data_IF_059419426374
#
_entry.id   IF_059419426374
#
_cell.length_a   1.000
_cell.length_b   1.000
_cell.length_c   1.000
_cell.angle_alpha   90.00
_cell.angle_beta   90.00
_cell.angle_gamma   90.00
#
_symmetry.space_group_name_H-M   'P 1'
#
loop_
_entity.id
_entity.type
_entity.pdbx_description
1 polymer ?
#
# COMPACT_ATOMS: atom_id res chain seq x y z
N UNK A 1 9.18 11.19 -10.89
CA UNK A 1 8.90 9.88 -10.30
C UNK A 1 8.99 8.79 -11.02
N UNK A 2 9.49 7.48 -11.74
CA UNK A 2 9.51 6.37 -11.96
C UNK A 2 8.90 5.27 -11.68
N UNK A 3 8.42 3.93 -11.99
CA UNK A 3 7.34 2.80 -11.37
C UNK A 3 8.18 1.72 -11.92
N UNK A 4 7.82 0.53 -11.44
CA UNK A 4 8.11 -0.37 -11.99
C UNK A 4 7.19 -1.11 -11.91
N UNK A 5 6.76 -1.26 -13.41
CA UNK A 5 4.82 -2.47 -13.22
C UNK A 5 5.13 -3.90 -13.74
N UNK A 6 4.20 -4.27 -13.23
CA UNK A 6 3.82 -6.00 -14.03
C UNK A 6 3.20 -5.77 -14.99
N UNK A 7 3.62 -6.51 -16.29
CA UNK A 7 3.69 -6.23 -17.44
C UNK A 7 2.43 -6.80 -18.11
N UNK A 8 1.92 -7.95 -17.30
CA UNK A 8 0.49 -8.94 -17.45
C UNK A 8 -1.07 -7.89 -16.82
N UNK A 9 -0.54 -7.09 -15.81
CA UNK A 9 -1.48 -6.26 -14.57
C UNK A 9 -1.14 -5.19 -14.33
N UNK A 10 -0.07 -4.01 -15.02
CA UNK A 10 0.31 -2.72 -14.59
C UNK A 10 0.16 -2.56 -13.53
N UNK A 11 0.20 -3.27 -12.23
CA UNK A 11 0.52 -3.37 -11.02
C UNK A 11 1.76 -2.26 -10.89
N UNK A 12 1.69 -1.84 -9.79
CA UNK A 12 3.04 -0.61 -9.71
C UNK A 12 4.04 -1.89 -8.48
N UNK A 13 4.95 -1.88 -8.68
CA UNK A 13 5.25 -2.93 -7.69
C UNK A 13 6.70 -1.79 -6.74
N UNK A 14 7.26 -0.95 -7.53
CA UNK A 14 7.84 -0.28 -7.18
C UNK A 14 7.91 1.64 -7.75
N UNK A 15 8.27 2.13 -6.44
CA UNK A 15 7.81 3.75 -6.76
C UNK A 15 9.74 4.51 -6.47
N UNK A 16 10.27 4.71 -7.44
CA UNK A 16 11.69 5.43 -7.15
C UNK A 16 11.64 6.52 -7.77
N UNK A 17 12.57 6.88 -6.96
CA UNK A 17 12.72 8.55 -7.41
C UNK A 17 13.78 8.68 -8.36
N UNK A 18 13.20 10.05 -9.00
CA UNK A 18 13.57 10.50 -10.48
C UNK A 18 15.54 10.22 -10.77
N UNK A 19 16.24 10.42 -9.70
CA UNK A 19 17.60 10.44 -9.42
C UNK A 19 18.31 9.06 -10.05
N UNK A 20 17.44 8.23 -9.51
CA UNK A 20 17.61 7.05 -9.54
C UNK A 20 18.26 6.06 -11.16
N UNK A 21 19.01 5.34 -11.33
CA UNK A 21 18.87 5.26 -12.38
C UNK A 21 18.16 3.60 -12.25
N UNK A 22 17.55 2.90 -13.35
CA UNK A 22 16.48 1.81 -13.34
C UNK A 22 17.02 0.78 -14.55
N UNK A 23 17.79 -0.59 -14.08
CA UNK A 23 17.90 -0.90 -15.55
C UNK A 23 17.22 -2.71 -15.24
N UNK A 24 16.41 -2.75 -16.05
CA UNK A 24 15.77 -3.82 -16.00
C UNK A 24 16.34 -4.88 -17.64
N UNK A 25 16.83 -6.01 -16.87
CA UNK A 25 17.69 -6.61 -17.76
C UNK A 25 17.02 -8.08 -17.80
N UNK A 26 17.65 -9.13 -18.63
CA UNK A 26 17.02 -10.05 -19.40
C UNK A 26 16.95 -11.14 -17.76
N UNK A 27 17.64 -10.83 -16.63
CA UNK A 27 17.51 -11.86 -15.68
C UNK A 27 17.09 -10.97 -14.51
N UNK A 28 17.02 -10.21 -14.00
CA UNK A 28 17.57 -9.09 -13.48
C UNK A 28 16.73 -7.67 -13.20
N UNK A 29 16.41 -6.90 -12.21
CA UNK A 29 16.38 -5.19 -12.13
C UNK A 29 17.40 -5.05 -11.36
N UNK A 30 17.98 -4.06 -11.90
CA UNK A 30 18.92 -2.88 -10.57
C UNK A 30 18.50 -1.73 -10.68
N UNK A 31 18.73 -1.13 -9.41
CA UNK A 31 18.19 0.07 -9.15
C UNK A 31 19.35 0.79 -8.52
N UNK A 32 20.14 1.90 -9.20
CA UNK A 32 21.62 2.30 -8.93
C UNK A 32 21.55 3.92 -8.21
N UNK A 33 22.13 4.41 -7.48
CA UNK A 33 22.36 5.85 -7.62
C UNK A 33 24.30 6.22 -7.74
N UNK A 34 24.22 6.99 -8.71
CA UNK A 34 25.22 7.65 -9.23
C UNK A 34 26.24 6.17 -9.72
N UNK A 35 25.87 5.24 -10.19
CA UNK A 35 25.94 4.26 -11.34
C UNK A 35 26.67 3.10 -9.69
N UNK A 36 26.23 3.00 -8.66
CA UNK A 36 26.30 2.18 -7.50
C UNK A 36 25.09 1.70 -7.45
N UNK A 37 25.04 0.39 -7.39
CA UNK A 37 23.91 -0.55 -7.07
C UNK A 37 23.45 -0.19 -5.79
N UNK A 38 22.20 0.06 -5.38
CA UNK A 38 22.04 0.04 -3.86
C UNK A 38 20.46 -1.35 -4.09
N UNK A 39 19.35 -1.73 -4.88
CA UNK A 39 18.97 -3.07 -5.18
C UNK A 39 18.67 -3.98 -5.95
N UNK A 40 19.00 -4.92 -6.11
CA UNK A 40 19.12 -5.71 -7.09
C UNK A 40 17.92 -7.22 -6.79
N UNK A 41 16.79 -6.79 -7.83
CA UNK A 41 15.26 -7.57 -7.76
C UNK A 41 15.36 -9.01 -8.66
N UNK A 42 15.74 -9.72 -8.13
CA UNK A 42 15.75 -10.98 -9.06
C UNK A 42 14.87 -11.57 -9.97
N UNK A 43 13.70 -11.20 -9.57
CA UNK A 43 12.40 -11.73 -10.19
C UNK A 43 11.78 -10.75 -10.94
N UNK A 44 12.15 -9.86 -10.96
CA UNK A 44 11.78 -8.78 -12.09
C UNK A 44 12.99 -8.69 -12.84
N UNK A 45 12.36 -8.89 -14.19
CA UNK A 45 13.18 -8.94 -15.41
C UNK A 45 12.42 -8.01 -16.75
N UNK A 46 12.86 -8.42 -17.98
CA UNK A 46 12.30 -7.28 -18.91
C UNK A 46 11.59 -8.55 -19.65
N UNK A 47 11.14 -9.18 -19.12
CA UNK A 47 10.35 -10.22 -19.42
C UNK A 47 8.78 -10.20 -18.72
N UNK A 48 8.54 -9.80 -17.25
CA UNK A 48 7.79 -9.75 -16.62
C UNK A 48 7.31 -8.16 -16.38
N UNK A 49 8.48 -7.11 -16.54
CA UNK A 49 8.41 -5.76 -15.82
C UNK A 49 8.73 -4.95 -17.29
N UNK A 50 7.77 -3.22 -16.62
CA UNK A 50 8.37 -2.53 -17.45
C UNK A 50 8.19 -0.89 -16.32
N UNK A 51 9.85 -0.21 -16.77
CA UNK A 51 9.53 1.04 -16.93
C UNK A 51 8.84 1.77 -17.28
N UNK A 52 8.15 2.94 -16.27
CA UNK A 52 7.51 3.80 -16.42
C UNK A 52 8.00 5.18 -15.99
N UNK A 53 8.50 6.37 -16.66
CA UNK A 53 9.34 7.24 -16.23
C UNK A 53 8.23 8.55 -16.55
N UNK A 54 8.60 9.27 -15.35
CA UNK A 54 8.04 10.98 -14.87
C UNK A 54 6.50 10.59 -14.72
N UNK A 55 6.44 9.79 -13.96
CA UNK A 55 5.04 9.37 -13.29
C UNK A 55 4.59 10.06 -12.36
N UNK A 56 3.39 10.79 -12.45
CA UNK A 56 2.64 11.65 -11.30
C UNK A 56 3.37 10.82 -9.88
N UNK A 57 3.81 11.91 -8.94
CA UNK A 57 3.70 11.58 -7.78
C UNK A 57 2.68 11.04 -6.71
N UNK A 58 2.52 10.38 -6.38
CA UNK A 58 1.87 10.05 -5.04
C UNK A 58 2.35 9.77 -3.74
N UNK A 59 1.56 10.70 -3.23
CA UNK A 59 1.69 10.88 -1.37
C UNK A 59 1.39 9.84 -0.52
N UNK A 60 0.62 8.71 -0.78
CA UNK A 60 0.06 8.16 -0.19
C UNK A 60 0.45 6.17 -1.36
N UNK A 61 1.31 6.30 -1.68
CA UNK A 61 2.01 5.52 -2.85
C UNK A 61 1.85 4.21 -1.27
N UNK A 62 1.84 2.83 -2.23
CA UNK A 62 2.07 1.45 -1.48
C UNK A 62 2.14 0.34 -2.60
N UNK A 63 3.06 -0.45 -2.42
CA UNK A 63 3.76 -1.15 -3.58
C UNK A 63 2.60 -2.36 -3.68
N UNK A 64 1.96 -2.77 -4.57
CA UNK A 64 0.80 -3.18 -5.47
C UNK A 64 -0.50 -2.42 -5.40
N UNK A 65 -0.64 -1.22 -4.58
CA UNK A 65 -1.98 -0.68 -4.22
C UNK A 65 -2.48 0.17 -5.53
N UNK A 66 -1.13 0.25 -6.44
CA UNK A 66 -2.09 0.59 -7.51
C UNK A 66 -1.51 0.20 -9.11
N UNK A 67 -1.92 0.76 -10.16
CA UNK A 67 -1.76 0.26 -11.30
C UNK A 67 -1.89 1.26 -12.06
N UNK A 68 -0.74 1.48 -13.00
CA UNK A 68 0.13 2.28 -13.62
C UNK A 68 0.27 2.23 -14.84
N UNK A 69 -0.55 2.46 -16.26
CA UNK A 69 -0.62 1.99 -17.39
C UNK A 69 0.05 3.09 -18.51
N UNK A 70 1.11 3.38 -18.11
CA UNK A 70 2.22 4.34 -19.03
C UNK A 70 1.78 5.58 -19.05
N UNK A 71 0.38 6.14 -18.88
CA UNK A 71 -0.13 7.28 -18.76
C UNK A 71 -0.78 7.93 -17.55
N UNK A 72 -1.09 7.54 -16.37
CA UNK A 72 -1.67 7.62 -15.68
C UNK A 72 -2.24 6.30 -14.61
N UNK A 73 -2.14 7.21 -12.94
CA UNK A 73 -2.53 6.02 -12.22
C UNK A 73 -3.93 5.40 -12.14
N UNK A 74 -4.05 4.39 -11.40
CA UNK A 74 -5.47 3.45 -11.21
C UNK A 74 -5.71 3.42 -10.24
N UNK A 75 -5.96 2.74 -9.37
CA UNK A 75 -6.57 2.36 -7.97
C UNK A 75 -6.62 0.71 -8.73
N UNK A 76 -5.48 -0.51 -7.93
CA UNK A 76 -5.54 -1.60 -7.77
C UNK A 76 -6.90 -2.35 -6.90
N UNK A 77 -7.65 -2.57 -7.58
CA UNK A 77 -9.57 -3.29 -6.68
C UNK A 77 -8.79 -4.32 -5.97
N UNK A 78 -8.37 -5.23 -6.45
CA UNK A 78 -7.71 -6.58 -5.89
C UNK A 78 -6.70 -6.27 -4.65
N UNK A 79 -6.12 -5.67 -4.49
CA UNK A 79 -5.53 -5.11 -3.29
C UNK A 79 -5.78 -5.17 -2.10
N UNK A 80 -5.64 -5.42 -1.36
CA UNK A 80 -6.40 -5.13 0.70
C UNK A 80 -5.17 -4.95 1.07
N UNK A 81 -5.12 -3.74 1.81
CA UNK A 81 -4.20 -3.17 2.63
C UNK A 81 -4.42 -3.59 4.38
N UNK A 82 -3.10 -4.03 4.38
CA UNK A 82 -2.86 -4.69 5.86
C UNK A 82 -1.56 -3.70 6.48
N UNK A 83 -2.11 -3.10 7.73
CA UNK A 83 -1.01 -2.83 8.66
C UNK A 83 -1.55 -3.18 9.97
N UNK A 84 -1.09 -2.85 10.90
CA UNK A 84 -0.94 -3.14 12.54
C UNK A 84 -1.33 -2.15 13.34
N UNK A 85 -2.22 -2.21 14.50
CA UNK A 85 -2.47 -1.16 15.56
C UNK A 85 -1.17 -0.94 16.30
N UNK A 86 -0.95 0.54 16.09
CA UNK A 86 0.06 1.46 16.67
C UNK A 86 0.11 1.57 18.51
N UNK A 87 -1.01 1.11 18.85
CA UNK A 87 -1.71 1.07 20.17
C UNK A 87 -2.47 0.10 20.54
N UNK A 88 -2.94 -0.19 22.14
CA UNK A 88 -4.71 -0.58 21.85
C UNK A 88 -5.09 0.03 21.99
N UNK A 89 -6.56 -0.46 21.92
CA UNK A 89 -7.84 0.07 21.52
C UNK A 89 -8.87 -0.54 22.93
N UNK A 90 -9.85 0.14 23.04
CA UNK A 90 -11.01 -0.42 23.78
C UNK A 90 -12.12 -0.65 22.57
N UNK A 91 -13.26 -1.19 22.96
CA UNK A 91 -14.67 -1.25 22.51
C UNK A 91 -15.57 -0.37 21.94
N UNK A 92 -14.66 1.36 22.48
CA UNK A 92 -15.60 2.71 21.72
C UNK A 92 -14.97 3.38 21.10
N UNK A 93 -13.42 3.13 20.73
CA UNK A 93 -12.77 4.67 20.12
C UNK A 93 -13.33 4.77 18.64
N UNK A 94 -13.71 5.31 18.04
CA UNK A 94 -13.92 6.09 17.25
C UNK A 94 -12.90 6.27 15.53
N UNK A 95 -11.47 6.68 16.54
CA UNK A 95 -10.42 7.06 15.77
C UNK A 95 -9.45 5.56 16.20
N UNK A 96 -8.97 4.60 14.90
CA UNK A 96 -8.23 3.27 15.24
C UNK A 96 -6.76 3.84 14.81
N UNK A 97 -5.80 3.75 15.55
CA UNK A 97 -4.10 4.45 15.25
C UNK A 97 -3.65 3.20 14.87
N UNK A 98 -2.88 3.26 13.70
CA UNK A 98 -2.36 2.22 13.10
C UNK A 98 -0.52 3.04 12.63
N UNK A 99 -0.07 2.03 12.29
CA UNK A 99 1.70 2.41 11.87
C UNK A 99 1.58 3.29 10.81
N UNK A 100 0.49 3.20 9.64
CA UNK A 100 0.68 3.71 8.65
C UNK A 100 -0.35 3.60 7.56
N UNK A 101 -1.33 4.32 7.23
CA UNK A 101 -2.44 4.60 6.66
C UNK A 101 -2.36 4.36 4.77
N UNK A 102 -0.80 4.24 4.65
CA UNK A 102 -0.92 4.45 3.17
C UNK A 102 -1.43 2.94 2.42
N UNK A 103 -1.24 1.93 3.10
CA UNK A 103 -2.02 0.58 2.50
C UNK A 103 -3.38 0.92 2.33
N UNK A 104 -3.95 1.79 3.28
CA UNK A 104 -5.49 1.66 2.90
C UNK A 104 -5.88 2.76 2.00
N UNK A 105 -7.33 2.46 1.66
CA UNK A 105 -7.80 3.57 0.77
C UNK A 105 -8.54 4.44 1.93
N UNK A 106 -9.01 5.52 1.58
CA UNK A 106 -9.84 6.61 1.81
C UNK A 106 -10.20 6.66 2.76
N UNK A 107 -11.48 5.53 2.71
CA UNK A 107 -12.43 4.96 3.17
C UNK A 107 -12.98 3.59 2.97
N UNK A 108 -13.76 3.04 3.97
CA UNK A 108 -13.85 1.50 3.66
C UNK A 108 -14.13 0.91 5.09
N UNK A 109 -13.60 -0.86 5.15
CA UNK A 109 -13.90 -1.15 6.11
C UNK A 109 -12.50 -2.24 6.44
N UNK A 110 -12.15 -2.07 7.48
CA UNK A 110 -11.25 -3.39 8.26
C UNK A 110 -11.64 -4.24 8.89
N UNK A 111 -11.13 -5.02 9.45
CA UNK A 111 -11.05 -6.44 10.13
C UNK A 111 -9.95 -6.28 11.05
N UNK A 112 -10.17 -6.30 12.49
CA UNK A 112 -9.49 -6.68 13.36
C UNK A 112 -10.13 -7.89 14.82
N UNK A 113 -9.51 -8.86 14.65
CA UNK A 113 -9.79 -10.56 15.11
C UNK A 113 -11.10 -10.65 14.28
N UNK A 114 -12.47 -10.87 14.85
CA UNK A 114 -13.76 -11.21 14.61
C UNK A 114 -14.69 -9.68 14.30
N UNK A 115 -13.75 -8.50 14.69
CA UNK A 115 -14.31 -6.95 14.22
C UNK A 115 -14.26 -6.57 13.09
N UNK A 116 -15.70 -6.12 12.56
CA UNK A 116 -14.96 -4.99 11.25
C UNK A 116 -15.26 -3.81 11.69
N UNK A 117 -14.77 -2.69 10.81
CA UNK A 117 -14.86 -1.55 11.31
C UNK A 117 -15.03 -0.79 10.28
N UNK A 118 -15.44 0.24 9.88
CA UNK A 118 -15.99 1.13 8.70
C UNK A 118 -15.45 2.01 9.28
N UNK A 119 -14.55 2.68 8.20
CA UNK A 119 -13.68 3.96 8.54
C UNK A 119 -14.24 4.79 7.35
N UNK A 120 -14.61 6.39 7.31
CA UNK A 120 -14.65 7.51 6.33
C UNK A 120 -13.03 8.52 6.00
N UNK A 121 -12.23 7.87 6.43
CA UNK A 121 -10.58 8.87 6.54
C UNK A 121 -9.80 8.22 6.97
N UNK A 122 -8.42 9.12 6.25
CA UNK A 122 -7.50 8.79 6.79
C UNK A 122 -6.51 9.75 7.22
N UNK A 123 -5.28 9.89 8.44
CA UNK A 123 -4.66 11.32 8.71
C UNK A 123 -3.11 11.22 8.73
N UNK A 124 -2.54 9.91 7.93
CA UNK A 124 -1.18 9.14 8.37
C UNK A 124 -1.07 7.94 9.13
N UNK A 125 -1.89 8.04 10.19
CA UNK A 125 -1.41 7.49 11.20
C UNK A 125 -2.82 6.59 11.82
N UNK A 126 -3.81 7.23 11.56
CA UNK A 126 -5.23 6.87 11.86
C UNK A 126 -6.17 6.50 10.93
N UNK A 127 -7.02 5.70 11.40
CA UNK A 127 -8.18 5.41 10.29
C UNK A 127 -8.97 6.39 11.16
N UNK A 128 -10.33 7.36 10.44
CA UNK A 128 -10.98 8.35 11.30
C UNK A 128 -12.22 8.11 10.97
N UNK A 129 -13.69 8.56 11.37
CA UNK A 129 -14.85 8.66 11.60
C UNK A 129 -15.35 6.99 11.77
N UNK A 130 -14.63 6.12 12.46
CA UNK A 130 -14.81 5.03 12.62
C UNK A 130 -16.34 4.80 13.10
N UNK A 131 -17.09 3.77 12.72
CA UNK A 131 -18.06 3.00 13.04
C UNK A 131 -17.72 1.48 13.47
N UNK A 132 -17.69 1.42 14.95
CA UNK A 132 -17.30 -0.23 15.47
C UNK A 132 -18.53 -0.95 15.15
N UNK A 133 -17.85 -2.52 15.14
CA UNK A 133 -18.90 -3.60 15.16
C UNK A 133 -19.71 -3.58 14.24
N UNK A 134 -19.57 -3.01 12.82
CA UNK A 134 -19.97 -3.15 11.49
C UNK A 134 -20.46 -4.31 10.54
N UNK A 135 -21.14 -4.38 9.67
CA UNK A 135 -21.55 -5.47 9.31
C UNK A 135 -22.03 -6.91 10.17
N UNK A 136 -22.80 -6.19 11.27
CA UNK A 136 -23.39 -7.41 11.67
C UNK A 136 -22.28 -8.12 13.11
N UNK A 137 -20.92 -7.47 13.29
CA UNK A 137 -19.74 -8.08 14.18
C UNK A 137 -20.25 -7.64 15.39
N UNK A 138 -19.01 -8.07 16.17
CA UNK A 138 -19.62 -7.14 17.78
C UNK A 138 -18.09 -6.15 17.97
N UNK A 139 -18.43 -5.16 18.71
CA UNK A 139 -17.22 -4.30 19.52
C UNK A 139 -16.32 -4.95 20.07
N UNK A 140 -15.30 -4.84 20.17
CA UNK A 140 -13.73 -5.42 21.26
C UNK A 140 -12.88 -4.97 21.18
N UNK A 141 -12.19 -5.03 22.88
CA UNK A 141 -10.52 -4.28 22.52
C UNK A 141 -9.66 -5.23 22.15
N UNK A 142 -8.26 -4.47 21.51
CA UNK A 142 -7.94 -5.05 20.24
C UNK A 142 -6.41 -4.60 21.20
N UNK A 143 -5.49 -5.39 21.56
CA UNK A 143 -3.96 -5.15 21.85
C UNK A 143 -3.45 -4.22 20.62
N UNK A 144 -2.16 -3.73 21.19
CA UNK A 144 -0.81 -3.23 20.11
C UNK A 144 -0.85 -4.69 19.38
N UNK A 145 -0.16 -3.88 18.56
CA UNK A 145 0.36 -4.60 17.34
C UNK A 145 -0.70 -6.01 16.53
N UNK A 146 -1.94 -5.86 17.12
CA UNK A 146 -3.08 -6.51 16.40
C UNK A 146 -3.01 -6.61 15.16
N UNK A 147 -3.47 -7.06 13.80
CA UNK A 147 -3.67 -6.86 12.75
C UNK A 147 -4.96 -6.06 12.17
N UNK A 148 -4.64 -5.11 11.62
CA UNK A 148 -5.89 -4.33 10.88
C UNK A 148 -5.96 -4.81 9.17
N UNK A 149 -6.88 -5.10 8.76
CA UNK A 149 -6.98 -5.95 7.12
C UNK A 149 -7.85 -5.33 6.54
N UNK A 150 -8.22 -4.60 5.62
CA UNK A 150 -9.00 -4.42 4.50
C UNK A 150 -9.95 -5.04 3.63
N UNK A 151 -11.42 -5.28 4.01
CA UNK A 151 -11.93 -6.17 3.52
C UNK A 151 -13.06 -5.43 2.25
#
# INVERSE_FOLDING_TARGET
MQTIVRKDTNVSLYYIADSKTVDIGSDQTTISDGGTPELIISDCNSSNATLHQGVDALSDYWGWKYKHDGSAWSANTDFKGVNYLSSEINDSVTTIPVHNTNPFTTSGTVQIGDEKIAYTGVDGTNLTGCTRASASTSAASHTADAQVKQV
#
